data_IF_627664427153
#
_entry.id   IF_627664427153
#
_cell.length_a   1.000
_cell.length_b   1.000
_cell.length_c   1.000
_cell.angle_alpha   90.00
_cell.angle_beta   90.00
_cell.angle_gamma   90.00
#
_symmetry.space_group_name_H-M   'P 1'
#
loop_
_entity.id
_entity.type
_entity.pdbx_description
1 polymer ?
#
# COMPACT_ATOMS: atom_id res chain seq x y z
N UNK A 1 14.60 -11.74 -2.08
CA UNK A 1 14.27 -10.62 -2.77
C UNK A 1 14.91 -9.18 -3.69
N UNK A 2 15.42 -9.71 -4.73
CA UNK A 2 16.52 -8.74 -5.40
C UNK A 2 16.53 -7.06 -4.73
N UNK A 3 17.33 -6.40 -4.21
CA UNK A 3 17.46 -5.28 -3.83
C UNK A 3 16.70 -4.30 -4.28
N UNK A 4 16.44 -4.28 -6.10
CA UNK A 4 16.13 -3.80 -7.46
C UNK A 4 14.70 -3.91 -7.28
N UNK A 5 14.33 -4.56 -7.16
CA UNK A 5 12.94 -5.22 -7.38
C UNK A 5 12.24 -4.59 -5.90
N UNK A 6 12.88 -4.69 -4.76
CA UNK A 6 12.21 -3.89 -3.66
C UNK A 6 12.07 -2.60 -4.06
N UNK A 7 13.59 -2.00 -4.51
CA UNK A 7 13.35 -0.48 -4.61
C UNK A 7 12.24 -0.30 -5.55
N UNK A 8 12.14 -0.59 -6.85
CA UNK A 8 10.90 -0.76 -7.65
C UNK A 8 9.87 -0.59 -7.41
N UNK A 9 9.27 -1.05 -6.13
CA UNK A 9 7.79 -1.75 -5.81
C UNK A 9 7.89 -0.25 -4.49
N UNK A 10 8.34 0.14 -3.67
CA UNK A 10 8.70 1.53 -3.30
C UNK A 10 8.55 2.28 -3.87
N UNK A 11 9.26 2.65 -5.01
CA UNK A 11 8.70 4.34 -6.02
C UNK A 11 7.36 3.72 -6.55
N UNK A 12 6.90 2.98 -7.08
CA UNK A 12 5.74 2.68 -7.51
C UNK A 12 4.60 3.00 -6.47
N UNK A 13 4.23 2.46 -5.20
CA UNK A 13 3.61 2.92 -3.59
C UNK A 13 4.08 4.38 -3.66
N UNK A 14 4.79 4.88 -3.40
CA UNK A 14 5.15 6.63 -3.60
C UNK A 14 4.68 7.08 -4.41
N UNK A 15 4.69 7.02 -5.78
CA UNK A 15 3.99 7.49 -6.87
C UNK A 15 2.54 7.89 -6.64
N UNK A 16 1.61 6.33 -6.49
CA UNK A 16 0.41 5.98 -6.10
C UNK A 16 -0.11 6.78 -5.33
N UNK A 17 0.14 6.76 -3.98
CA UNK A 17 0.04 7.57 -2.75
C UNK A 17 0.46 8.98 -2.95
N UNK A 18 1.46 9.70 -3.65
CA UNK A 18 1.48 11.21 -4.34
C UNK A 18 0.51 11.92 -4.93
N UNK A 19 0.24 10.30 -5.54
CA UNK A 19 -1.26 11.10 -6.82
C UNK A 19 -2.42 11.17 -5.74
N UNK A 20 -2.73 10.08 -4.97
CA UNK A 20 -3.83 10.15 -4.10
C UNK A 20 -3.79 12.06 -3.29
N UNK A 21 -2.71 11.77 -2.52
CA UNK A 21 -2.70 12.87 -2.19
C UNK A 21 -1.51 14.19 -1.97
N UNK A 22 -2.02 15.02 -3.36
CA UNK A 22 -0.50 15.69 -3.79
C UNK A 22 -0.13 16.85 -3.51
N UNK A 23 -0.70 16.94 -2.38
CA UNK A 23 -0.96 18.07 -1.19
C UNK A 23 0.57 17.77 -0.39
N UNK A 24 0.59 16.21 -0.04
CA UNK A 24 0.74 15.69 0.98
C UNK A 24 2.76 15.25 0.34
N UNK A 25 3.74 15.89 1.23
CA UNK A 25 5.19 15.01 1.29
C UNK A 25 5.03 13.98 1.78
N UNK A 26 5.54 12.45 1.34
CA UNK A 26 6.03 11.72 2.10
C UNK A 26 7.02 11.17 2.20
N UNK A 27 7.79 10.40 3.51
CA UNK A 27 8.73 9.64 3.67
C UNK A 27 8.60 8.41 4.14
N UNK A 28 9.46 7.71 3.45
CA UNK A 28 9.86 6.11 3.82
C UNK A 28 9.31 5.81 4.96
N UNK A 29 9.01 4.96 5.07
CA UNK A 29 9.68 4.88 6.79
C UNK A 29 10.18 3.18 7.23
N UNK A 30 9.65 2.05 6.54
CA UNK A 30 9.46 1.06 6.95
C UNK A 30 9.07 0.14 5.67
N UNK A 31 9.76 -1.22 5.57
CA UNK A 31 9.02 -2.19 4.65
C UNK A 31 9.63 -3.51 5.70
N UNK A 32 8.24 -4.10 6.00
CA UNK A 32 8.51 -5.21 6.56
C UNK A 32 7.38 -6.73 6.08
N UNK A 33 7.96 -7.83 6.36
CA UNK A 33 7.39 -9.00 5.88
C UNK A 33 6.88 -9.69 6.66
N UNK A 34 5.58 -9.99 7.13
CA UNK A 34 4.73 -10.13 8.41
C UNK A 34 4.05 -11.78 7.90
N UNK A 35 3.63 -12.96 8.42
CA UNK A 35 3.06 -13.55 8.16
C UNK A 35 1.43 -12.59 8.09
N UNK A 36 0.10 -13.29 7.14
CA UNK A 36 -1.24 -12.95 7.54
C UNK A 36 -1.40 -14.13 8.79
N UNK A 37 -2.88 -13.98 8.70
CA UNK A 37 -3.62 -14.15 9.90
C UNK A 37 -3.89 -15.78 9.49
N UNK A 38 -3.51 -16.49 7.82
CA UNK A 38 -3.37 -17.56 7.58
C UNK A 38 -2.08 -18.32 7.60
N UNK A 39 -1.41 -17.66 7.87
CA UNK A 39 0.54 -17.84 7.82
C UNK A 39 1.19 -17.69 6.33
N UNK A 40 0.36 -17.13 5.71
CA UNK A 40 0.80 -16.50 4.31
C UNK A 40 1.64 -15.51 4.55
N UNK A 41 2.97 -15.25 3.58
CA UNK A 41 4.11 -13.85 3.83
C UNK A 41 3.39 -13.02 2.87
N UNK A 42 3.13 -11.68 3.88
CA UNK A 42 2.26 -10.33 3.19
C UNK A 42 3.14 -10.00 3.24
N UNK A 43 3.75 -8.65 2.47
CA UNK A 43 4.96 -7.33 2.20
C UNK A 43 4.06 -6.44 2.97
N UNK A 44 4.36 -5.40 3.65
CA UNK A 44 3.78 -3.95 3.92
C UNK A 44 4.95 -3.21 3.74
N UNK A 45 4.27 -1.72 3.50
CA UNK A 45 5.07 -0.59 3.30
C UNK A 45 4.74 0.16 3.76
N UNK A 46 5.43 0.76 4.69
CA UNK A 46 4.78 2.04 5.49
C UNK A 46 5.58 3.44 5.18
N UNK A 47 4.34 4.49 4.23
CA UNK A 47 4.75 5.97 4.39
C UNK A 47 4.39 6.72 5.39
N UNK A 48 5.30 7.95 5.80
CA UNK A 48 4.76 8.97 6.81
C UNK A 48 4.72 10.61 6.49
N UNK A 49 3.51 11.09 6.16
CA UNK A 49 3.30 12.36 6.14
C UNK A 49 3.27 13.68 7.52
N UNK A 50 3.27 14.63 7.39
CA UNK A 50 3.19 15.48 8.66
C UNK A 50 1.66 14.78 9.20
N UNK A 51 0.52 15.04 8.30
CA UNK A 51 -0.65 14.69 9.13
C UNK A 51 -0.93 13.46 8.45
N UNK A 52 -0.63 12.01 8.07
CA UNK A 52 -1.04 10.70 8.31
C UNK A 52 0.16 9.87 7.88
N UNK A 53 -0.26 8.38 8.76
CA UNK A 53 0.96 7.47 8.16
C UNK A 53 0.36 6.46 7.39
N UNK A 54 0.57 6.04 6.12
CA UNK A 54 -0.05 5.24 5.04
C UNK A 54 0.47 3.72 5.42
N UNK A 55 -0.07 2.64 5.52
CA UNK A 55 0.45 1.64 4.93
C UNK A 55 -0.25 1.01 4.12
N UNK A 56 0.51 0.30 3.21
CA UNK A 56 0.35 -0.56 1.74
C UNK A 56 0.38 -1.86 2.16
N UNK A 57 -0.43 -2.65 2.45
CA UNK A 57 -0.63 -4.21 2.54
C UNK A 57 -0.55 -5.14 1.39
N UNK A 58 0.32 -5.81 0.71
CA UNK A 58 0.34 -6.31 -0.37
C UNK A 58 -0.54 -8.01 0.25
N UNK A 59 -1.33 -8.39 -0.67
CA UNK A 59 -1.63 -9.65 -0.66
C UNK A 59 -1.62 -10.62 -2.12
N UNK A 60 -0.96 -11.38 -1.76
CA UNK A 60 -0.50 -12.32 -3.20
C UNK A 60 -1.92 -13.42 -3.30
N UNK A 61 -2.58 -13.66 -3.98
CA UNK A 61 -3.65 -14.10 -4.62
C UNK A 61 -3.09 -15.53 -5.31
N UNK A 62 -4.16 -16.72 -5.06
CA UNK A 62 -3.57 -18.78 -4.97
C UNK A 62 -3.49 -18.29 -6.68
N UNK A 63 -4.35 -17.67 -7.19
CA UNK A 63 -4.87 -18.09 -9.12
C UNK A 63 -4.90 -16.75 -9.61
N UNK A 64 -4.03 -15.49 -8.94
CA UNK A 64 -4.19 -14.24 -9.55
C UNK A 64 -2.89 -13.77 -10.40
N UNK A 65 -2.94 -13.41 -11.57
CA UNK A 65 -1.81 -12.36 -11.95
C UNK A 65 -1.10 -11.57 -11.19
N UNK A 66 -1.97 -10.86 -10.14
CA UNK A 66 -1.71 -9.53 -9.64
C UNK A 66 -1.87 -9.87 -7.92
N UNK A 67 -1.31 -8.76 -7.38
CA UNK A 67 -1.47 -8.58 -6.01
C UNK A 67 -2.56 -7.44 -5.30
N UNK A 68 -3.20 -7.95 -4.71
CA UNK A 68 -4.52 -7.05 -4.03
C UNK A 68 -3.81 -6.11 -2.93
N UNK A 69 -3.54 -4.43 -3.05
CA UNK A 69 -2.86 -3.66 -1.97
C UNK A 69 -4.06 -2.96 -1.38
N UNK A 70 -3.89 -3.47 -0.13
CA UNK A 70 -4.94 -2.42 0.84
C UNK A 70 -4.11 -1.50 1.45
N UNK A 71 -4.54 -0.24 1.09
CA UNK A 71 -3.81 1.25 1.73
C UNK A 71 -4.94 1.55 3.07
N UNK A 72 -4.21 1.59 4.38
CA UNK A 72 -4.75 1.60 5.67
C UNK A 72 -4.02 2.87 5.91
N UNK A 73 -5.03 4.08 6.57
CA UNK A 73 -4.31 5.27 6.96
C UNK A 73 -4.34 5.07 8.54
N UNK A 74 -3.55 5.86 9.72
CA UNK A 74 -3.38 6.48 10.58
C UNK A 74 -3.10 7.95 10.81
N UNK A 75 -4.04 8.71 11.42
CA UNK A 75 -4.03 9.79 11.88
C UNK A 75 -4.03 10.30 13.60
N UNK A 76 -3.77 11.57 13.64
CA UNK A 76 -3.87 11.86 15.15
C UNK A 76 -4.96 11.46 15.89
N UNK A 77 -6.24 11.68 15.01
CA UNK A 77 -7.24 11.59 15.59
C UNK A 77 -7.60 9.77 15.71
N UNK A 78 -7.12 9.22 14.40
CA UNK A 78 -7.21 8.09 14.67
C UNK A 78 -5.77 7.16 14.82
N UNK A 79 -5.88 6.39 16.24
CA UNK A 79 -4.51 5.89 16.41
C UNK A 79 -4.26 4.60 15.86
N UNK A 80 -4.97 4.28 15.19
CA UNK A 80 -5.22 3.06 14.88
C UNK A 80 -5.42 2.55 13.41
N UNK A 81 -4.43 1.88 12.51
CA UNK A 81 -4.52 1.69 11.19
C UNK A 81 -6.19 1.57 10.53
N UNK A 82 -7.01 2.44 9.70
CA UNK A 82 -8.09 1.91 9.10
C UNK A 82 -7.73 1.76 7.57
N UNK A 83 -8.42 1.02 7.16
CA UNK A 83 -8.49 0.93 5.49
C UNK A 83 -9.66 1.80 4.89
N UNK A 84 -8.67 2.42 4.20
CA UNK A 84 -9.12 3.29 3.26
C UNK A 84 -9.60 2.98 2.05
N UNK A 85 -8.69 2.19 1.11
CA UNK A 85 -9.30 1.45 -0.28
C UNK A 85 -8.09 0.37 -0.56
N UNK A 86 -8.61 -0.45 -1.78
CA UNK A 86 -8.12 -1.25 -1.82
C UNK A 86 -7.73 -1.43 -3.35
N UNK A 87 -6.64 -1.13 -3.89
CA UNK A 87 -5.88 -1.09 -5.38
C UNK A 87 -5.53 -2.65 -5.32
N UNK A 88 -4.67 -2.88 -6.74
CA UNK A 88 -4.16 -3.81 -7.45
C UNK A 88 -2.84 -3.32 -7.84
N UNK A 89 -1.83 -4.35 -7.67
CA UNK A 89 0.04 -4.15 -8.27
C UNK A 89 -0.28 -5.18 -8.96
N UNK A 90 0.35 -4.84 -10.40
CA UNK A 90 0.62 -5.52 -11.56
C UNK A 90 1.50 -4.81 -12.44
N UNK A 91 2.47 -5.77 -12.81
CA UNK A 91 3.47 -5.08 -13.79
C UNK A 91 4.34 -3.69 -13.11
N UNK A 92 4.65 -3.55 -12.05
CA UNK A 92 5.34 -2.65 -11.02
C UNK A 92 4.11 -1.14 -10.90
N UNK A 93 2.93 -1.37 -10.90
CA UNK A 93 2.09 -0.66 -10.96
C UNK A 93 0.98 -0.91 -10.07
N UNK A 94 0.77 0.44 -9.59
CA UNK A 94 -0.51 0.13 -8.21
C UNK A 94 -1.39 0.63 -9.00
N UNK A 95 -2.90 0.49 -9.28
CA UNK A 95 -3.75 1.14 -9.96
C UNK A 95 -5.01 0.78 -9.20
N UNK A 96 -6.39 1.57 -8.96
CA UNK A 96 -7.62 1.34 -8.22
C UNK A 96 -8.65 0.75 -9.65
N UNK A 97 -8.53 -0.52 -9.41
CA UNK A 97 -9.72 -1.04 -10.40
C UNK A 97 -11.16 -0.80 -10.62
N UNK A 98 -11.82 -0.52 -9.09
CA UNK A 98 -12.83 0.06 -9.32
C UNK A 98 -13.25 1.19 -8.54
N UNK A 99 -13.58 2.77 -8.84
CA UNK A 99 -14.61 3.75 -8.07
C UNK A 99 -15.75 2.87 -7.97
N UNK A 100 -16.66 2.39 -6.82
CA UNK A 100 -17.51 2.65 -6.65
C UNK A 100 -18.57 3.54 -6.77
N UNK A 101 -18.96 3.65 -7.94
CA UNK A 101 -19.65 4.90 -8.25
C UNK A 101 -21.14 4.29 -7.16
N UNK A 102 -21.38 5.12 -6.43
CA UNK A 102 -22.05 4.79 -5.27
C UNK A 102 -23.51 5.66 -5.68
N UNK A 103 -24.50 4.97 -5.91
CA UNK A 103 -26.25 5.03 -6.52
C UNK A 103 -26.49 6.36 -5.36
#
# INVERSE_FOLDING_TARGET
MDEKTTQARQASCLSFITTLFPEETFQFVEQQTLPDAFGHAGTHITFKSASRELKLSFVTQAHSRFERVFLAEKTSESPFFSRMMEATYEDGQLYIHHVLKSD
#
